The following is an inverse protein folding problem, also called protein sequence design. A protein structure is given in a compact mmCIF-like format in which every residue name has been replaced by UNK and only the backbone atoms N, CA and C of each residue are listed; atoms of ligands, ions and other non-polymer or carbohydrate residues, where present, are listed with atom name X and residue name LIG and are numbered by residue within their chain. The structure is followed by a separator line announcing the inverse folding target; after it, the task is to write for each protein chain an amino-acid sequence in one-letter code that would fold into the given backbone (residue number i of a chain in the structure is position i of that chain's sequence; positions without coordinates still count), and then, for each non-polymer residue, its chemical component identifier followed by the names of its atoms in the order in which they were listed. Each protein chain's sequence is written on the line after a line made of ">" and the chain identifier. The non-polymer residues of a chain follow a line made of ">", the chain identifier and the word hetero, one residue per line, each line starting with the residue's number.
data_IF_113100589529
#
_entry.id   IF_113100589529
#
_cell.length_a   1.000
_cell.length_b   1.000
_cell.length_c   1.000
_cell.angle_alpha   90.00
_cell.angle_beta   90.00
_cell.angle_gamma   90.00
#
_symmetry.space_group_name_H-M   'P 1'
#
loop_
_entity.id
_entity.type
_entity.pdbx_description
1 polymer ?
#
# COMPACT_ATOMS: atom_id res chain seq x y z
N UNK A 1 -0.51 31.01 -11.44
CA UNK A 1 0.88 31.22 -11.94
C UNK A 1 1.83 30.74 -10.62
N UNK A 2 3.07 30.34 -10.87
CA UNK A 2 4.11 29.76 -10.06
C UNK A 2 4.99 30.83 -9.40
N UNK A 3 5.36 31.69 -8.42
CA UNK A 3 6.26 32.29 -7.87
C UNK A 3 7.98 31.60 -8.28
N UNK A 4 8.30 31.79 -8.11
CA UNK A 4 9.66 30.97 -8.36
C UNK A 4 10.35 31.16 -6.97
N UNK A 5 10.94 32.32 -6.59
CA UNK A 5 11.56 32.95 -5.56
C UNK A 5 12.40 33.44 -6.23
N UNK A 6 12.95 33.16 -7.89
CA UNK A 6 13.96 33.88 -8.24
C UNK A 6 14.38 35.47 -8.43
N UNK A 7 14.78 36.14 -8.41
CA UNK A 7 14.55 37.49 -8.17
C UNK A 7 15.02 37.74 -9.96
N UNK A 8 13.93 38.75 -11.00
CA UNK A 8 14.51 39.11 -12.28
C UNK A 8 15.47 39.50 -12.91
N UNK A 9 16.49 40.08 -11.31
CA UNK A 9 18.10 40.39 -12.03
C UNK A 9 18.80 39.89 -12.14
N UNK A 10 18.49 38.31 -11.65
CA UNK A 10 19.11 36.99 -11.71
C UNK A 10 19.94 36.53 -12.83
N UNK A 11 21.06 37.12 -13.09
CA UNK A 11 22.27 36.54 -14.28
C UNK A 11 21.52 35.46 -14.70
N UNK A 12 20.83 35.15 -16.50
CA UNK A 12 21.52 33.38 -17.06
C UNK A 12 20.13 32.78 -17.33
N UNK A 13 18.74 33.41 -16.76
CA UNK A 13 17.93 32.73 -17.48
C UNK A 13 16.49 33.57 -17.82
N UNK A 14 16.78 34.34 -18.83
CA UNK A 14 15.21 34.89 -19.55
C UNK A 14 15.33 34.23 -21.03
N UNK A 15 14.78 32.79 -21.06
CA UNK A 15 14.17 32.38 -21.95
C UNK A 15 13.14 33.93 -22.41
N UNK A 16 13.72 34.22 -23.04
CA UNK A 16 13.05 35.67 -23.73
C UNK A 16 11.19 35.33 -23.53
N UNK A 17 10.54 35.91 -22.50
CA UNK A 17 9.30 36.07 -23.19
C UNK A 17 8.19 34.40 -23.03
N UNK A 18 8.86 33.64 -21.58
CA UNK A 18 8.33 32.41 -21.24
C UNK A 18 7.76 32.94 -19.73
N UNK A 19 8.84 33.66 -19.40
CA UNK A 19 8.61 34.21 -17.60
C UNK A 19 7.86 35.46 -17.30
N UNK A 20 7.06 35.50 -16.51
CA UNK A 20 6.74 36.72 -16.01
C UNK A 20 6.84 37.43 -14.75
N UNK A 21 7.41 38.69 -14.72
CA UNK A 21 8.16 39.57 -13.77
C UNK A 21 7.30 39.85 -12.91
N UNK A 22 6.76 40.16 -11.94
CA UNK A 22 5.45 40.33 -11.23
C UNK A 22 6.80 40.51 -9.57
N UNK A 23 6.81 41.97 -9.24
CA UNK A 23 6.96 41.96 -8.00
C UNK A 23 8.37 42.05 -8.10
N UNK A 24 9.70 41.99 -9.21
CA UNK A 24 10.90 41.72 -9.13
C UNK A 24 11.14 40.08 -8.91
N UNK A 25 10.11 39.41 -8.92
CA UNK A 25 10.63 37.87 -8.90
C UNK A 25 10.13 37.08 -10.25
N UNK A 26 10.72 36.17 -10.34
CA UNK A 26 10.12 35.43 -12.24
C UNK A 26 8.98 34.79 -11.21
N UNK A 27 7.84 34.69 -12.27
CA UNK A 27 7.02 33.65 -12.29
C UNK A 27 6.62 32.71 -13.67
N UNK A 28 6.26 31.57 -13.22
CA UNK A 28 6.03 30.56 -13.89
C UNK A 28 4.57 30.68 -14.45
N UNK A 29 3.73 31.51 -16.00
CA UNK A 29 2.82 31.50 -15.68
C UNK A 29 2.20 30.21 -16.50
N UNK A 30 0.24 30.00 -15.78
CA UNK A 30 -0.03 28.72 -16.38
C UNK A 30 -1.22 29.18 -17.10
N UNK A 31 -1.42 28.78 -18.47
CA UNK A 31 -2.72 29.29 -18.77
C UNK A 31 -3.71 27.44 -19.16
N UNK A 32 -4.26 27.49 -18.15
CA UNK A 32 -5.32 26.62 -18.04
C UNK A 32 -6.35 26.11 -18.84
N UNK A 33 -7.12 26.50 -19.89
CA UNK A 33 -7.65 26.86 -20.34
C UNK A 33 -7.27 26.19 -22.21
N UNK A 34 -5.90 25.92 -22.49
CA UNK A 34 -5.40 25.16 -23.48
C UNK A 34 -5.56 23.92 -23.52
N UNK A 35 -6.93 23.39 -23.49
CA UNK A 35 -6.80 21.39 -23.14
C UNK A 35 -5.93 21.33 -24.89
N UNK A 36 -5.39 20.00 -24.57
CA UNK A 36 -5.01 19.30 -25.73
C UNK A 36 -4.04 20.01 -26.66
N UNK A 37 -2.98 20.74 -25.88
CA UNK A 37 -1.98 21.81 -26.33
C UNK A 37 -0.53 21.11 -25.71
N UNK A 38 0.74 21.24 -26.37
CA UNK A 38 1.87 21.24 -25.55
C UNK A 38 1.44 21.93 -24.71
N UNK A 39 2.74 21.58 -23.33
CA UNK A 39 2.77 22.51 -22.39
C UNK A 39 3.72 23.98 -22.60
N UNK A 40 4.07 23.67 -23.14
CA UNK A 40 5.17 24.74 -23.91
C UNK A 40 4.15 26.24 -24.42
N UNK A 41 3.26 25.64 -25.00
CA UNK A 41 2.58 26.47 -25.56
C UNK A 41 1.06 27.04 -24.53
N UNK A 42 0.93 26.34 -23.51
CA UNK A 42 0.21 26.94 -22.50
C UNK A 42 1.23 27.93 -21.39
N UNK A 43 2.74 27.63 -21.55
CA UNK A 43 3.31 28.78 -20.67
C UNK A 43 3.72 29.53 -21.15
N UNK A 44 4.08 29.86 -23.22
CA UNK A 44 3.93 30.62 -23.34
C UNK A 44 2.61 32.11 -23.60
N UNK A 45 1.45 31.10 -23.91
CA UNK A 45 0.19 31.94 -24.09
C UNK A 45 0.13 32.51 -22.54
N UNK A 46 0.52 32.07 -21.39
CA UNK A 46 -0.12 32.62 -20.01
C UNK A 46 0.78 33.38 -19.73
N UNK A 47 2.03 33.71 -20.67
CA UNK A 47 2.96 34.84 -20.52
C UNK A 47 2.40 36.30 -21.23
N UNK A 48 2.33 35.98 -22.39
CA UNK A 48 1.42 36.96 -23.36
C UNK A 48 0.52 37.64 -22.71
N UNK A 49 -0.52 36.70 -22.20
CA UNK A 49 -1.59 36.94 -21.55
C UNK A 49 -0.90 37.94 -19.97
N UNK A 50 -0.37 37.58 -19.49
CA UNK A 50 0.62 38.37 -18.32
C UNK A 50 0.78 39.40 -18.74
N UNK A 51 1.25 39.76 -19.86
CA UNK A 51 1.94 41.11 -19.99
C UNK A 51 0.88 42.13 -21.03
N UNK A 52 -0.42 41.19 -21.73
CA UNK A 52 -1.03 41.77 -21.93
C UNK A 52 -2.18 42.54 -21.00
N UNK A 53 -2.01 42.31 -19.79
CA UNK A 53 -3.13 42.52 -18.67
C UNK A 53 -2.51 42.85 -17.65
N UNK A 54 -1.18 43.36 -17.54
CA UNK A 54 -0.50 43.81 -16.28
C UNK A 54 -0.97 44.79 -15.75
N UNK A 55 -0.66 45.90 -16.39
CA UNK A 55 -1.23 47.20 -16.47
C UNK A 55 -2.82 47.35 -16.01
N UNK A 56 -3.43 46.49 -16.67
CA UNK A 56 -4.86 46.87 -15.84
C UNK A 56 -5.46 46.56 -14.76
N UNK A 57 -5.10 46.48 -13.74
CA UNK A 57 -4.74 45.96 -12.65
C UNK A 57 -5.16 44.44 -12.13
N UNK A 58 -3.63 43.85 -11.56
CA UNK A 58 -3.44 42.66 -11.40
C UNK A 58 -4.29 41.83 -10.04
N UNK A 59 -4.67 40.92 -9.87
CA UNK A 59 -5.59 40.40 -8.64
C UNK A 59 -4.75 38.48 -8.37
N UNK A 60 -3.84 39.03 -7.45
CA UNK A 60 -3.06 37.48 -7.21
C UNK A 60 -3.61 37.11 -6.33
N UNK A 61 -4.58 35.95 -6.59
CA UNK A 61 -4.90 34.92 -5.56
C UNK A 61 -4.54 33.80 -5.05
N UNK A 62 -4.36 33.42 -3.99
CA UNK A 62 -3.90 32.20 -2.99
C UNK A 62 -4.51 31.35 -3.65
N UNK A 63 -4.07 30.53 -3.79
CA UNK A 63 -4.87 29.32 -4.50
C UNK A 63 -5.57 28.28 -3.42
N UNK A 64 -5.01 28.17 -1.94
CA UNK A 64 -5.55 27.97 -0.67
C UNK A 64 -6.81 28.64 -0.23
N UNK A 65 -6.88 30.07 -0.47
CA UNK A 65 -7.72 31.21 0.31
C UNK A 65 -9.07 31.47 -0.89
N UNK A 66 -8.46 31.29 -2.26
CA UNK A 66 -9.41 31.53 -3.28
C UNK A 66 -10.77 30.76 -2.92
N UNK A 67 -10.82 29.53 -2.82
CA UNK A 67 -11.98 28.92 -2.19
C UNK A 67 -12.87 29.60 -1.12
N UNK A 68 -12.47 30.76 -0.41
CA UNK A 68 -13.26 31.37 0.21
C UNK A 68 -14.32 32.27 -0.65
N UNK A 69 -13.61 33.17 -1.14
CA UNK A 69 -14.35 34.20 -2.61
C UNK A 69 -14.99 33.45 -3.84
N UNK A 70 -14.11 32.49 -4.23
CA UNK A 70 -14.93 31.80 -5.53
C UNK A 70 -14.54 30.51 -5.02
N UNK A 71 -16.07 29.96 -4.51
CA UNK A 71 -16.20 28.51 -4.01
C UNK A 71 -16.67 27.91 -5.49
N UNK A 72 -15.90 26.84 -5.34
CA UNK A 72 -15.83 25.93 -6.15
C UNK A 72 -17.26 25.80 -6.98
N UNK A 73 -17.60 25.32 -8.22
CA UNK A 73 -18.98 24.63 -8.59
C UNK A 73 -18.79 23.66 -7.85
N UNK A 74 -19.23 23.29 -6.73
CA UNK A 74 -19.31 22.30 -5.64
C UNK A 74 -20.65 21.61 -6.14
N UNK A 75 -20.54 20.13 -6.42
CA UNK A 75 -21.82 19.98 -6.59
C UNK A 75 -22.51 19.73 -5.75
N UNK A 76 -23.52 19.95 -5.45
CA UNK A 76 -24.49 19.85 -4.38
C UNK A 76 -24.19 18.76 -3.43
N UNK A 77 -24.55 19.03 -1.75
CA UNK A 77 -23.43 17.65 -1.08
C UNK A 77 -25.05 16.60 -1.59
N UNK A 78 -23.82 15.28 -1.54
CA UNK A 78 -24.96 13.89 -1.99
C UNK A 78 -25.05 13.56 -0.78
N UNK A 79 -26.54 12.84 -0.79
CA UNK A 79 -27.27 11.73 0.14
C UNK A 79 -26.30 10.89 -0.35
N UNK A 80 -25.42 10.15 -0.90
CA UNK A 80 -25.10 9.38 -1.48
C UNK A 80 -23.48 8.76 -1.01
N UNK A 81 -23.46 7.66 -0.30
CA UNK A 81 -22.43 7.19 0.73
C UNK A 81 -22.51 5.99 -0.41
N UNK A 82 -20.59 5.73 -0.95
CA UNK A 82 -20.34 4.73 -0.89
C UNK A 82 -20.84 3.39 -0.32
N UNK A 83 -21.61 2.76 -0.32
CA UNK A 83 -21.96 1.17 0.30
C UNK A 83 -22.05 0.27 -0.51
N UNK A 84 -21.60 -0.73 0.06
CA UNK A 84 -21.93 -1.98 -0.94
C UNK A 84 -20.50 -2.28 -1.76
N UNK A 85 -19.12 -1.53 -1.65
CA UNK A 85 -18.68 -1.82 -2.70
C UNK A 85 -17.27 -2.93 -2.04
N UNK A 86 -17.69 -4.43 -2.60
CA UNK A 86 -16.93 -5.29 -1.98
C UNK A 86 -15.93 -5.90 -3.74
N UNK A 87 -15.58 -6.99 -3.47
CA UNK A 87 -14.39 -6.91 -4.36
C UNK A 87 -14.98 -8.02 -5.62
N UNK A 88 -16.68 -8.57 -5.59
CA UNK A 88 -17.15 -8.99 -6.27
C UNK A 88 -18.07 -8.48 -7.21
N UNK A 89 -18.60 -6.90 -6.75
CA UNK A 89 -19.06 -5.87 -7.50
C UNK A 89 -18.32 -5.16 -8.21
N UNK A 90 -16.75 -4.99 -7.98
CA UNK A 90 -15.65 -4.38 -8.26
C UNK A 90 -15.48 -4.77 -9.70
N UNK A 91 -15.18 -5.99 -9.37
CA UNK A 91 -15.03 -7.22 -10.42
C UNK A 91 -16.09 -7.03 -11.72
N UNK A 92 -17.20 -7.50 -11.19
CA UNK A 92 -18.43 -7.61 -11.87
C UNK A 92 -18.11 -5.97 -12.26
N UNK A 93 -17.49 -5.00 -12.13
CA UNK A 93 -17.99 -3.68 -12.70
C UNK A 93 -16.82 -3.48 -13.86
N UNK A 94 -15.64 -3.71 -13.43
CA UNK A 94 -14.14 -3.27 -13.84
C UNK A 94 -13.74 -4.86 -13.84
N UNK A 95 -14.21 -6.06 -14.83
CA UNK A 95 -13.22 -7.02 -15.08
C UNK A 95 -11.93 -7.13 -15.51
N UNK A 96 -10.88 -7.50 -14.45
CA UNK A 96 -9.53 -7.24 -14.87
C UNK A 96 -9.09 -6.16 -14.25
N UNK A 97 -9.77 -4.97 -14.03
CA UNK A 97 -8.93 -4.04 -13.63
C UNK A 97 -8.88 -3.78 -11.72
N UNK A 98 -8.99 -4.47 -11.24
CA UNK A 98 -9.41 -5.05 -9.76
C UNK A 98 -7.64 -5.80 -9.92
N UNK A 99 -7.36 -6.58 -10.79
CA UNK A 99 -6.08 -7.41 -10.35
C UNK A 99 -5.00 -6.45 -11.12
N UNK A 100 -5.61 -5.61 -12.09
CA UNK A 100 -4.66 -4.52 -13.03
C UNK A 100 -4.23 -3.82 -12.00
N UNK A 101 -4.66 -3.50 -10.90
CA UNK A 101 -5.08 -2.35 -9.93
C UNK A 101 -4.12 -2.89 -8.68
N UNK A 102 -4.47 -4.42 -8.35
CA UNK A 102 -3.55 -4.81 -6.97
C UNK A 102 -2.04 -5.40 -8.05
N UNK A 103 -2.09 -5.58 -9.08
CA UNK A 103 -0.67 -5.82 -9.75
C UNK A 103 0.15 -4.51 -9.98
N UNK A 104 -0.08 -3.58 -10.10
CA UNK A 104 0.57 -2.30 -9.87
C UNK A 104 0.64 -2.39 -8.83
N UNK A 105 -0.16 -1.97 -7.66
CA UNK A 105 0.71 -2.01 -6.54
C UNK A 105 1.09 -2.81 -5.87
N UNK A 106 1.21 -4.39 -6.44
CA UNK A 106 2.42 -5.49 -5.70
C UNK A 106 3.29 -4.95 -6.63
N UNK A 107 3.51 -4.75 -7.97
CA UNK A 107 4.74 -4.24 -8.36
C UNK A 107 5.89 -3.25 -7.98
N UNK A 108 5.14 -2.37 -7.26
CA UNK A 108 5.58 -0.85 -6.44
C UNK A 108 5.67 -1.30 -5.44
N UNK A 109 5.49 -2.22 -4.36
CA UNK A 109 5.80 -2.35 -3.17
C UNK A 109 7.31 -3.51 -3.42
N UNK A 110 6.78 -4.28 -4.22
CA UNK A 110 7.37 -5.55 -4.67
C UNK A 110 9.17 -4.98 -5.00
N UNK A 111 9.38 -3.94 -5.73
CA UNK A 111 9.99 -3.57 -6.78
C UNK A 111 11.59 -3.05 -6.28
N UNK A 112 11.46 -2.61 -4.75
CA UNK A 112 13.00 -2.87 -4.06
C UNK A 112 13.56 -3.60 -3.55
N UNK A 113 12.34 -4.70 -3.09
CA UNK A 113 12.77 -5.90 -3.15
C UNK A 113 13.14 -7.10 -4.21
N UNK A 114 12.83 -6.86 -5.74
CA UNK A 114 13.13 -7.22 -6.69
C UNK A 114 13.96 -6.85 -6.95
N UNK A 115 15.04 -5.97 -6.88
CA UNK A 115 16.35 -5.19 -7.36
C UNK A 115 17.48 -5.66 -6.49
N UNK A 116 16.42 -5.71 -5.10
CA UNK A 116 17.61 -6.48 -4.10
C UNK A 116 18.17 -7.99 -4.47
N UNK A 117 17.15 -8.64 -4.99
CA UNK A 117 17.56 -10.05 -5.48
C UNK A 117 18.18 -9.98 -6.70
N UNK A 118 17.88 -9.12 -7.78
CA UNK A 118 18.22 -8.79 -8.77
C UNK A 118 20.17 -9.13 -8.33
N UNK A 119 20.18 -8.06 -8.07
CA UNK A 119 21.71 -7.49 -7.09
C UNK A 119 22.14 -8.87 -6.41
N UNK A 120 21.55 -9.53 -5.09
CA UNK A 120 21.81 -10.50 -4.86
C UNK A 120 20.80 -11.57 -4.79
N UNK A 121 21.06 -12.75 -5.49
CA UNK A 121 19.91 -13.30 -6.10
C UNK A 121 19.13 -14.60 -4.62
N UNK A 122 20.45 -14.85 -3.71
CA UNK A 122 20.43 -15.38 -2.06
C UNK A 122 19.93 -14.40 -1.11
N UNK A 123 19.25 -13.63 -1.48
CA UNK A 123 18.51 -12.69 -0.35
C UNK A 123 17.22 -13.03 0.16
N UNK A 124 18.03 -13.69 1.20
CA UNK A 124 16.82 -14.67 1.68
C UNK A 124 15.63 -13.50 2.43
N UNK A 125 15.46 -12.05 3.21
CA UNK A 125 14.86 -11.26 3.59
C UNK A 125 13.64 -10.62 2.47
N UNK A 126 14.71 -10.23 1.27
CA UNK A 126 14.24 -9.92 0.11
C UNK A 126 13.13 -10.38 -0.41
N UNK A 127 13.06 -12.14 -0.59
CA UNK A 127 12.43 -13.12 -1.37
C UNK A 127 11.35 -13.43 -0.09
N UNK A 128 11.45 -13.59 1.31
CA UNK A 128 10.30 -13.32 2.27
C UNK A 128 9.59 -12.02 2.24
N UNK A 129 10.34 -10.77 1.84
CA UNK A 129 9.14 -9.75 1.78
C UNK A 129 8.02 -10.17 0.77
N UNK A 130 8.80 -9.97 -0.28
CA UNK A 130 8.53 -10.29 -1.95
C UNK A 130 6.75 -11.43 -1.86
N UNK A 131 7.45 -12.64 -1.16
CA UNK A 131 6.63 -13.75 -0.87
C UNK A 131 5.42 -12.99 0.22
N UNK A 132 5.53 -12.18 1.17
CA UNK A 132 4.46 -11.68 2.55
C UNK A 132 3.70 -10.74 1.72
N UNK A 133 4.20 -9.84 0.61
CA UNK A 133 3.71 -8.78 -0.35
C UNK A 133 2.17 -9.50 -1.78
N UNK A 134 3.28 -10.76 -1.64
CA UNK A 134 1.90 -11.34 -3.25
C UNK A 134 1.12 -12.35 -2.22
N UNK A 135 1.15 -12.49 -1.08
CA UNK A 135 -0.13 -13.07 -0.18
C UNK A 135 -0.65 -12.42 0.51
N UNK A 136 -0.29 -10.87 0.67
CA UNK A 136 -1.65 -10.01 1.38
C UNK A 136 -2.86 -9.92 -0.10
N UNK A 137 -1.78 -9.37 -1.62
CA UNK A 137 -2.45 -8.98 -2.84
C UNK A 137 -3.42 -10.14 -3.07
N UNK A 138 -3.60 -11.41 -2.82
CA UNK A 138 -3.89 -12.72 -3.07
C UNK A 138 -3.16 -13.70 -4.06
N UNK A 139 -1.75 -13.25 -4.42
CA UNK A 139 -1.38 -13.71 -5.62
C UNK A 139 -0.80 -15.20 -4.82
N UNK A 140 -1.36 -16.20 -4.03
CA UNK A 140 -0.66 -17.57 -3.35
C UNK A 140 0.10 -18.33 -4.04
N UNK A 141 -0.09 -18.46 -5.15
CA UNK A 141 0.55 -19.19 -5.96
C UNK A 141 1.96 -18.68 -6.11
N UNK A 142 2.39 -17.71 -6.64
CA UNK A 142 3.48 -16.80 -6.68
C UNK A 142 4.22 -16.54 -5.34
N UNK A 143 3.55 -16.02 -3.96
CA UNK A 143 3.76 -16.22 -3.19
C UNK A 143 4.55 -17.57 -2.13
N UNK A 144 3.85 -18.46 -2.57
CA UNK A 144 4.80 -19.78 -2.52
C UNK A 144 5.98 -20.11 -2.74
N UNK A 145 5.77 -19.91 -4.63
CA UNK A 145 7.06 -20.10 -4.59
C UNK A 145 8.55 -19.05 -4.05
N UNK A 146 8.22 -18.07 -3.16
CA UNK A 146 9.08 -17.10 -2.64
C UNK A 146 9.34 -17.54 -1.45
N UNK A 147 8.45 -18.04 -0.75
CA UNK A 147 8.46 -19.26 0.42
C UNK A 147 9.56 -20.17 0.84
N UNK A 148 9.11 -20.99 -0.85
CA UNK A 148 9.79 -22.18 -1.05
C UNK A 148 11.02 -22.01 -1.29
N UNK A 149 11.33 -20.86 -2.10
CA UNK A 149 12.94 -20.19 -2.23
C UNK A 149 13.81 -19.91 -0.88
N UNK A 150 12.78 -19.56 -0.14
CA UNK A 150 13.57 -19.34 0.98
C UNK A 150 13.76 -20.41 1.79
N UNK A 151 12.85 -21.91 1.93
CA UNK A 151 13.43 -22.61 2.61
C UNK A 151 14.33 -23.61 2.05
N UNK A 152 14.10 -23.47 0.83
CA UNK A 152 15.56 -23.86 -0.33
C UNK A 152 16.54 -23.39 0.29
N UNK A 153 16.94 -22.15 0.60
CA UNK A 153 18.25 -21.40 0.92
C UNK A 153 18.60 -21.37 2.78
N UNK A 154 17.51 -21.37 3.16
CA UNK A 154 17.69 -22.05 4.82
C UNK A 154 16.15 -22.12 5.20
N UNK A 155 16.05 -23.53 5.44
CA UNK A 155 15.22 -24.70 5.87
C UNK A 155 14.98 -24.50 7.00
N UNK A 156 15.81 -23.76 8.17
CA UNK A 156 15.46 -23.46 9.27
C UNK A 156 14.54 -22.15 9.68
N UNK A 157 14.28 -21.31 8.53
CA UNK A 157 13.26 -20.24 8.38
C UNK A 157 12.10 -20.28 9.21
N UNK A 158 11.84 -19.85 10.60
CA UNK A 158 10.47 -19.59 11.17
C UNK A 158 9.32 -18.96 10.50
N UNK A 159 9.88 -18.01 9.85
CA UNK A 159 8.88 -16.98 8.94
C UNK A 159 8.87 -17.11 7.75
N UNK A 160 9.00 -18.14 7.04
CA UNK A 160 8.86 -18.65 6.47
C UNK A 160 7.84 -19.73 6.09
N UNK A 161 8.21 -20.94 7.05
CA UNK A 161 6.94 -21.94 7.81
C UNK A 161 5.81 -21.32 7.51
N UNK A 162 5.64 -20.12 9.19
CA UNK A 162 4.98 -19.20 9.41
C UNK A 162 3.72 -18.98 8.11
N UNK A 163 4.57 -18.42 7.03
CA UNK A 163 4.09 -17.62 5.89
C UNK A 163 2.71 -18.80 4.85
N UNK A 164 3.87 -19.50 5.27
CA UNK A 164 3.16 -21.01 3.81
C UNK A 164 2.17 -21.61 5.44
N UNK A 165 1.78 -21.65 5.88
CA UNK A 165 0.55 -21.91 7.32
C UNK A 165 -0.46 -20.98 6.74
N UNK A 166 0.08 -19.85 6.98
CA UNK A 166 -0.90 -18.98 6.17
C UNK A 166 -1.90 -19.02 5.23
N UNK A 167 -1.27 -19.56 4.47
CA UNK A 167 -1.27 -19.90 2.95
C UNK A 167 -2.27 -20.87 2.70
N UNK A 168 -1.97 -21.92 3.36
CA UNK A 168 -2.60 -23.74 3.74
C UNK A 168 -4.07 -23.16 4.16
N UNK A 169 -4.04 -22.46 5.35
CA UNK A 169 -5.13 -21.70 5.66
C UNK A 169 -6.33 -20.73 5.19
N UNK A 170 -5.75 -20.21 4.10
CA UNK A 170 -6.33 -19.61 3.29
C UNK A 170 -7.43 -20.78 2.23
N UNK A 171 -6.50 -21.37 1.81
CA UNK A 171 -6.79 -22.84 0.74
C UNK A 171 -7.77 -23.79 1.77
N UNK A 172 -8.05 -23.39 2.48
CA UNK A 172 -8.69 -24.61 3.75
C UNK A 172 -7.95 -26.44 3.71
N UNK A 173 -6.52 -25.81 3.47
CA UNK A 173 -5.78 -27.22 3.77
C UNK A 173 -5.04 -27.48 5.18
N UNK A 174 -5.99 -27.54 6.37
CA UNK A 174 -5.44 -27.32 7.37
C UNK A 174 -4.31 -28.54 8.02
N UNK A 175 -4.42 -29.58 7.31
CA UNK A 175 -3.42 -30.65 7.72
C UNK A 175 -2.06 -29.96 7.45
N UNK A 176 -1.82 -29.52 6.64
CA UNK A 176 -0.40 -28.67 5.64
C UNK A 176 -0.33 -27.75 6.26
N UNK A 177 -1.26 -26.63 6.82
CA UNK A 177 -1.16 -25.68 7.87
C UNK A 177 -0.36 -25.85 9.11
N UNK A 178 -1.03 -26.59 9.83
CA UNK A 178 -0.64 -27.70 10.76
C UNK A 178 0.71 -28.10 10.86
N UNK A 179 1.63 -28.49 9.85
CA UNK A 179 2.80 -28.94 9.59
C UNK A 179 3.62 -27.84 9.59
N UNK A 180 3.20 -26.95 8.72
CA UNK A 180 4.14 -25.34 8.71
C UNK A 180 3.93 -25.05 9.57
N UNK A 181 3.11 -24.42 10.22
CA UNK A 181 3.15 -23.64 11.72
C UNK A 181 3.84 -24.86 12.83
N UNK A 182 3.73 -26.09 13.10
CA UNK A 182 4.79 -26.83 13.80
C UNK A 182 5.84 -26.54 13.60
N UNK A 183 7.08 -26.76 12.33
CA UNK A 183 8.03 -26.46 12.08
C UNK A 183 8.51 -25.12 12.26
N UNK A 184 7.25 -23.89 12.29
CA UNK A 184 7.62 -22.72 12.93
C UNK A 184 7.59 -22.47 14.43
N UNK A 185 6.67 -23.21 14.80
CA UNK A 185 6.89 -23.02 16.34
C UNK A 185 7.71 -23.48 17.49
N UNK A 186 8.56 -24.73 16.47
CA UNK A 186 9.79 -25.69 17.00
C UNK A 186 10.69 -24.85 16.56
N UNK A 187 11.26 -24.16 15.09
CA UNK A 187 12.12 -23.21 14.98
C UNK A 187 12.05 -21.61 16.40
N UNK A 188 10.94 -20.99 16.30
CA UNK A 188 10.58 -20.06 17.14
C UNK A 188 9.65 -20.55 18.48
N UNK A 189 10.19 -20.80 19.57
CA UNK A 189 9.10 -21.19 20.66
C UNK A 189 8.43 -20.24 21.33
N UNK A 190 9.25 -19.56 21.33
CA UNK A 190 8.63 -18.20 22.29
C UNK A 190 8.30 -17.10 21.29
N UNK A 191 7.82 -17.23 20.23
CA UNK A 191 6.78 -16.02 19.34
C UNK A 191 5.47 -16.72 19.83
N UNK A 192 4.35 -15.88 20.74
CA UNK A 192 3.20 -16.09 20.77
C UNK A 192 2.20 -16.25 19.65
N UNK A 193 2.44 -15.22 18.47
CA UNK A 193 1.34 -15.41 17.46
C UNK A 193 1.90 -16.23 16.55
N UNK A 194 2.96 -16.71 16.40
CA UNK A 194 3.03 -18.11 15.67
C UNK A 194 2.16 -19.65 16.35
N UNK A 195 2.24 -19.77 17.78
CA UNK A 195 1.43 -20.03 18.58
C UNK A 195 -0.24 -19.82 18.02
N UNK A 196 -0.13 -18.74 18.17
CA UNK A 196 -1.78 -18.29 18.23
C UNK A 196 -1.96 -19.01 16.56
N UNK A 197 -1.52 -18.68 15.60
CA UNK A 197 -1.57 -19.47 14.14
C UNK A 197 -1.88 -20.53 14.49
N UNK A 198 -0.95 -21.54 15.27
CA UNK A 198 -1.13 -23.14 15.16
C UNK A 198 -2.45 -23.44 15.79
N UNK A 199 -2.42 -22.50 16.85
CA UNK A 199 -4.62 -22.93 17.26
C UNK A 199 -5.15 -22.88 16.76
N UNK A 200 -5.16 -21.71 15.52
CA UNK A 200 -6.27 -21.75 15.15
C UNK A 200 -6.14 -22.80 14.21
N UNK A 201 -4.98 -23.53 13.42
CA UNK A 201 -5.49 -24.83 12.68
C UNK A 201 -5.88 -25.87 13.23
N UNK A 202 -5.04 -26.08 14.47
CA UNK A 202 -5.66 -26.92 15.21
C UNK A 202 -7.11 -27.27 15.72
N UNK A 203 -7.42 -26.11 15.82
CA UNK A 203 -9.11 -26.09 15.80
C UNK A 203 -9.70 -26.17 14.40
N UNK A 204 -9.71 -25.42 13.11
CA UNK A 204 -9.68 -25.90 11.98
C UNK A 204 -10.03 -27.64 11.92
N UNK A 205 -8.84 -28.58 12.22
CA UNK A 205 -8.79 -29.36 11.88
C UNK A 205 -10.17 -30.35 12.21
N UNK A 206 -10.10 -29.87 13.69
CA UNK A 206 -11.52 -30.60 14.84
C UNK A 206 -10.71 -30.62 16.33
N UNK A 207 -8.95 -30.79 16.53
CA UNK A 207 -8.12 -30.82 17.19
C UNK A 207 -8.55 -29.65 18.43
N UNK A 208 -9.67 -29.89 19.08
CA UNK A 208 -9.98 -29.18 19.79
C UNK A 208 -8.98 -28.65 21.09
N UNK A 209 -8.50 -30.28 21.84
CA UNK A 209 -7.91 -30.49 22.70
C UNK A 209 -6.35 -29.66 22.55
N UNK A 210 -5.57 -29.68 21.62
CA UNK A 210 -4.19 -29.26 20.97
C UNK A 210 -4.67 -27.93 21.05
N UNK A 211 -5.52 -27.34 20.46
CA UNK A 211 -5.70 -25.76 20.03
C UNK A 211 -6.01 -25.40 21.11
N UNK A 212 -6.30 -25.90 22.29
CA UNK A 212 -7.13 -25.48 24.30
C UNK A 212 -5.19 -24.79 24.19
N UNK A 213 -4.85 -26.48 24.20
CA UNK A 213 -3.57 -26.38 25.15
C UNK A 213 -2.04 -25.13 23.90
N UNK A 214 -2.25 -24.91 23.29
CA UNK A 214 -1.30 -24.83 21.94
C UNK A 214 -1.42 -23.25 22.17
N UNK A 215 -2.72 -22.35 23.20
CA UNK A 215 -3.11 -20.62 22.86
C UNK A 215 -3.08 -20.87 24.11
N UNK A 216 -3.23 -21.65 25.41
CA UNK A 216 -2.76 -21.03 26.42
C UNK A 216 -1.55 -21.12 26.56
N UNK A 217 -0.63 -21.99 26.24
CA UNK A 217 1.30 -21.54 26.19
C UNK A 217 1.25 -20.15 25.25
N UNK A 218 0.79 -20.01 24.16
CA UNK A 218 1.09 -18.54 23.14
C UNK A 218 0.35 -17.26 24.93
N UNK A 219 -0.60 -17.45 25.47
CA UNK A 219 -0.82 -16.82 26.25
C UNK A 219 0.28 -16.69 27.70
N UNK A 220 0.86 -17.32 28.00
CA UNK A 220 1.95 -17.85 28.54
C UNK A 220 3.07 -16.89 28.61
N UNK A 221 2.80 -16.66 27.51
CA UNK A 221 4.48 -16.31 26.88
C UNK A 221 4.23 -14.51 26.67
N UNK A 222 2.87 -14.20 26.07
CA UNK A 222 2.34 -12.68 26.12
C UNK A 222 0.97 -12.66 26.47
N UNK A 223 0.82 -12.03 27.73
CA UNK A 223 -0.37 -11.83 28.45
C UNK A 223 -1.44 -11.22 27.47
N UNK A 224 -0.74 -10.33 26.06
CA UNK A 224 -1.78 -9.55 25.70
C UNK A 224 -2.41 -10.02 24.39
N UNK A 225 -1.99 -11.79 24.17
CA UNK A 225 -2.90 -12.50 22.78
C UNK A 225 -4.47 -12.85 23.97
N UNK A 226 -4.45 -13.10 24.79
CA UNK A 226 -5.84 -13.09 25.46
C UNK A 226 -7.02 -11.80 25.09
N UNK A 227 -6.58 -10.37 25.01
CA UNK A 227 -7.47 -9.26 24.54
C UNK A 227 -7.04 -9.04 23.33
N UNK A 228 -6.15 -9.23 22.47
CA UNK A 228 -6.01 -9.34 20.63
C UNK A 228 -6.88 -10.13 20.63
N UNK A 229 -7.00 -11.48 20.77
CA UNK A 229 -7.71 -12.65 20.39
C UNK A 229 -9.01 -13.19 21.25
N UNK A 230 -9.40 -12.29 21.69
CA UNK A 230 -10.70 -11.92 22.55
C UNK A 230 -11.56 -13.22 22.08
N UNK A 231 -12.29 -13.08 20.78
CA UNK A 231 -13.06 -14.35 20.07
C UNK A 231 -12.47 -15.64 20.21
N UNK A 232 -11.25 -15.82 20.06
CA UNK A 232 -10.21 -17.19 19.68
C UNK A 232 -10.53 -17.58 21.31
N UNK A 233 -9.91 -16.92 22.24
CA UNK A 233 -9.68 -17.06 23.59
C UNK A 233 -11.41 -17.51 24.38
N UNK A 234 -12.18 -16.73 24.19
CA UNK A 234 -13.52 -17.10 24.79
C UNK A 234 -14.31 -18.91 23.65
N UNK A 235 -13.79 -18.95 23.11
CA UNK A 235 -13.88 -20.45 22.19
C UNK A 235 -13.42 -21.80 22.50
N UNK A 236 -11.81 -21.30 22.79
CA UNK A 236 -11.01 -22.32 23.30
C UNK A 236 -11.24 -22.44 24.96
N UNK A 237 -11.33 -21.42 25.36
CA UNK A 237 -11.20 -21.43 27.17
C UNK A 237 -12.48 -21.66 28.09
N UNK A 238 -13.37 -21.83 27.19
CA UNK A 238 -15.17 -21.58 27.68
C UNK A 238 -15.85 -22.59 27.34
N UNK A 239 -14.88 -23.44 26.28
CA UNK A 239 -15.63 -24.83 25.88
C UNK A 239 -15.18 -25.75 26.90
N UNK A 240 -16.61 -26.73 27.74
CA UNK A 240 -16.44 -27.33 28.68
C UNK A 240 -16.04 -29.08 27.74
#
# INVERSE_FOLDING_TARGET
>A
MFNTGIPADADGYTMNNLYAIHEGTLWIPVETTLVGNAFIKAWEKGSETYYKYKDNGLTVLDIHSSWETFKPASLPDSDWKASGLNRAAIEKKFPGDTMSVLKISSQTETRRFLDMIKAKPDDLDAHLQVGIILAKIGDRKEAMKYFDKVLSMDAKNASAHNNRGNLFMIDDKYQEAVKAYEAAAKLSPKDAHILVNLARAYKRQGNTKSAKATFIQAKKLDKHVQVQYRALALELLNAL
#
